data_IF_229333770677
#
_entry.id   IF_229333770677
#
_cell.length_a   1.000
_cell.length_b   1.000
_cell.length_c   1.000
_cell.angle_alpha   90.00
_cell.angle_beta   90.00
_cell.angle_gamma   90.00
#
_symmetry.space_group_name_H-M   'P 1'
#
loop_
_entity.id
_entity.type
_entity.pdbx_description
1 polymer ?
#
# COMPACT_ATOMS: atom_id res chain seq x y z
N UNK A 1 -4.93 -12.31 -15.65
CA UNK A 1 -5.92 -11.52 -16.52
C UNK A 1 -6.98 -12.49 -16.69
N UNK A 2 -8.07 -11.83 -15.99
CA UNK A 2 -9.20 -12.31 -15.71
C UNK A 2 -9.97 -13.02 -17.05
N UNK A 3 -9.79 -12.53 -18.43
CA UNK A 3 -10.48 -12.74 -19.53
C UNK A 3 -9.58 -13.83 -19.93
N UNK A 4 -7.90 -13.49 -20.34
CA UNK A 4 -7.73 -14.75 -20.42
C UNK A 4 -7.13 -16.25 -19.34
N UNK A 5 -7.69 -15.83 -18.30
CA UNK A 5 -7.52 -17.13 -16.73
C UNK A 5 -6.06 -17.22 -16.56
N UNK A 6 -4.93 -16.19 -17.10
CA UNK A 6 -3.92 -16.19 -17.23
C UNK A 6 -3.01 -15.74 -15.80
N UNK A 7 -2.36 -16.48 -14.57
CA UNK A 7 -1.87 -15.37 -14.12
C UNK A 7 -0.56 -14.30 -14.77
N UNK A 8 -0.72 -12.56 -14.70
CA UNK A 8 0.09 -11.67 -15.47
C UNK A 8 1.69 -11.56 -14.77
N UNK A 9 1.27 -11.87 -13.46
CA UNK A 9 2.44 -11.18 -12.65
C UNK A 9 2.15 -12.01 -11.55
N UNK A 10 3.64 -12.08 -10.76
CA UNK A 10 4.14 -12.84 -9.67
C UNK A 10 4.87 -11.84 -8.96
N UNK A 11 4.64 -11.59 -7.58
CA UNK A 11 5.44 -10.43 -6.40
C UNK A 11 5.64 -11.46 -5.53
N UNK A 12 7.17 -11.82 -5.58
CA UNK A 12 7.67 -12.89 -3.83
C UNK A 12 8.58 -12.45 -3.17
N UNK A 13 8.04 -11.13 -3.20
CA UNK A 13 9.33 -10.36 -1.69
C UNK A 13 9.08 -10.42 -0.25
N UNK A 14 7.45 -10.63 -0.08
CA UNK A 14 7.38 -11.36 1.35
C UNK A 14 7.77 -12.50 1.48
N UNK A 15 8.28 -12.45 3.30
CA UNK A 15 9.21 -13.90 3.33
C UNK A 15 7.93 -14.44 4.73
N UNK A 16 6.75 -14.26 4.84
CA UNK A 16 5.92 -14.69 5.35
C UNK A 16 4.39 -14.67 4.71
N UNK A 17 3.44 -14.98 5.35
CA UNK A 17 2.15 -15.16 4.38
C UNK A 17 1.33 -13.88 4.57
N UNK A 18 1.24 -13.15 3.22
CA UNK A 18 0.86 -12.10 2.95
C UNK A 18 -0.91 -12.14 3.50
N UNK A 19 -1.41 -10.96 4.17
CA UNK A 19 -2.94 -10.87 4.56
C UNK A 19 -3.46 -10.02 3.84
N UNK A 20 -3.30 -9.32 3.27
CA UNK A 20 -4.04 -7.78 2.66
C UNK A 20 -3.31 -7.36 1.61
N UNK A 21 -4.04 -6.73 0.39
CA UNK A 21 -3.55 -6.31 -1.15
C UNK A 21 -4.63 -4.99 -0.97
N UNK A 22 -3.78 -3.72 -1.68
CA UNK A 22 -4.70 -3.16 -1.56
C UNK A 22 -4.28 -1.54 -2.88
N UNK A 23 -4.77 -1.51 -3.50
CA UNK A 23 -4.30 -0.60 -5.05
C UNK A 23 -4.57 0.41 -4.15
N UNK A 24 -3.11 1.35 -4.79
CA UNK A 24 -2.52 2.72 -4.32
C UNK A 24 -3.49 3.85 -4.97
N UNK A 25 -4.17 4.60 -4.54
CA UNK A 25 -4.09 6.12 -5.04
C UNK A 25 -3.32 7.14 -5.48
N UNK A 26 -1.89 6.30 -4.80
CA UNK A 26 -0.51 7.13 -4.99
C UNK A 26 -0.64 7.11 -6.84
N UNK A 27 -0.86 8.63 -7.20
CA UNK A 27 -0.31 9.08 -8.68
C UNK A 27 1.18 9.15 -8.83
N UNK A 28 2.03 8.28 -9.10
CA UNK A 28 3.67 8.51 -9.29
C UNK A 28 2.93 9.15 -10.68
N UNK A 29 3.82 10.54 -10.82
CA UNK A 29 4.11 11.33 -12.21
C UNK A 29 4.84 10.53 -13.05
N UNK A 30 4.96 9.45 -13.31
CA UNK A 30 5.66 8.93 -14.51
C UNK A 30 4.96 9.22 -15.70
N UNK A 31 4.61 10.20 -16.72
CA UNK A 31 4.63 10.87 -17.98
C UNK A 31 3.02 9.92 -18.09
N UNK A 32 2.42 9.41 -17.72
CA UNK A 32 0.92 8.94 -18.24
C UNK A 32 0.17 9.46 -16.66
N UNK A 33 0.12 9.87 -16.16
CA UNK A 33 -1.22 10.25 -15.21
C UNK A 33 -1.61 8.93 -13.81
N UNK A 34 -1.74 7.96 -14.42
CA UNK A 34 -2.32 6.47 -13.61
C UNK A 34 -0.72 6.21 -12.78
N UNK A 35 -1.36 6.34 -11.32
CA UNK A 35 -1.02 5.03 -11.17
C UNK A 35 -1.48 3.61 -10.76
N UNK A 36 -0.26 2.83 -11.20
CA UNK A 36 -0.42 1.76 -11.02
C UNK A 36 0.46 0.76 -9.99
N UNK A 37 0.06 1.21 -8.71
CA UNK A 37 0.56 0.88 -8.04
C UNK A 37 -0.54 0.15 -6.67
N UNK A 38 0.38 -1.27 -6.17
CA UNK A 38 -0.25 -2.01 -4.98
C UNK A 38 0.16 -1.63 -4.10
N UNK A 39 -0.06 -2.09 -2.69
CA UNK A 39 1.00 -2.31 -1.93
C UNK A 39 0.08 -3.64 -1.08
N UNK A 40 1.09 -4.03 -0.43
CA UNK A 40 0.92 -5.81 0.17
C UNK A 40 0.97 -5.67 1.56
N UNK A 41 0.46 -6.35 2.49
CA UNK A 41 0.60 -6.38 3.81
C UNK A 41 1.08 -7.94 4.49
N UNK A 42 2.10 -8.39 5.45
CA UNK A 42 2.05 -9.36 5.57
C UNK A 42 2.71 -9.65 7.27
N UNK A 43 2.22 -11.30 7.40
CA UNK A 43 2.61 -11.55 9.00
C UNK A 43 4.75 -11.56 9.23
N UNK A 44 5.33 -10.68 8.04
CA UNK A 44 7.16 -10.74 8.00
C UNK A 44 7.00 -8.94 8.41
N UNK A 45 5.70 -8.21 9.33
CA UNK A 45 5.39 -7.20 9.91
C UNK A 45 6.19 -5.94 8.55
N UNK A 46 5.30 -6.40 7.39
CA UNK A 46 6.15 -5.19 6.24
C UNK A 46 5.15 -4.77 5.71
N UNK A 47 4.95 -3.83 5.01
CA UNK A 47 4.03 -3.07 3.94
C UNK A 47 4.88 -2.81 2.75
N UNK A 48 4.51 -4.00 1.24
CA UNK A 48 5.74 -3.88 0.18
C UNK A 48 4.50 -3.13 -0.95
N UNK A 49 5.24 -1.95 -1.54
CA UNK A 49 4.75 -1.40 -2.94
C UNK A 49 5.12 -1.81 -4.01
N UNK A 50 4.28 -2.28 -5.11
CA UNK A 50 4.39 -3.18 -6.74
C UNK A 50 4.15 -1.91 -7.60
N UNK A 51 5.24 -1.91 -8.41
CA UNK A 51 4.48 -1.64 -9.84
C UNK A 51 3.79 -2.81 -10.61
N UNK A 52 2.92 -2.87 -10.76
CA UNK A 52 2.35 -3.79 -12.01
C UNK A 52 2.01 -3.54 -12.93
N UNK A 53 2.92 -2.29 -14.10
CA UNK A 53 2.87 -1.78 -15.00
C UNK A 53 4.37 -2.15 -15.79
N UNK A 54 5.17 -1.92 -14.83
CA UNK A 54 6.53 -2.56 -14.97
C UNK A 54 7.30 -3.87 -14.73
N UNK A 55 7.71 -4.28 -15.44
CA UNK A 55 8.62 -5.68 -14.94
C UNK A 55 9.68 -5.40 -13.79
N UNK A 56 9.86 -4.06 -13.38
CA UNK A 56 10.22 -3.41 -11.72
C UNK A 56 9.38 -4.30 -10.80
N UNK A 57 10.44 -5.17 -10.07
CA UNK A 57 9.81 -5.58 -8.41
C UNK A 57 9.73 -4.08 -7.69
N UNK A 58 9.77 -4.87 -6.26
CA UNK A 58 9.65 -4.00 -5.37
C UNK A 58 9.72 -2.38 -5.13
N UNK A 59 9.12 -1.86 -5.26
CA UNK A 59 9.41 -0.26 -5.11
C UNK A 59 9.62 -0.07 -4.15
N UNK A 60 9.10 0.09 -3.11
CA UNK A 60 9.38 0.33 -1.68
C UNK A 60 8.86 -0.63 -0.49
N UNK A 61 9.94 -0.66 0.88
CA UNK A 61 8.98 -1.06 1.42
C UNK A 61 8.85 -0.38 2.80
N UNK A 62 7.76 -0.57 3.46
CA UNK A 62 7.76 -0.38 4.90
C UNK A 62 8.03 -1.01 6.29
N UNK A 63 8.57 -1.44 7.38
CA UNK A 63 8.63 -2.34 8.38
C UNK A 63 7.65 -1.38 9.08
N UNK A 64 6.91 -2.20 9.85
CA UNK A 64 6.13 -2.09 10.92
C UNK A 64 6.48 -2.17 12.30
N UNK A 65 6.27 -2.41 13.43
CA UNK A 65 6.81 -2.39 14.49
C UNK A 65 6.63 -4.51 14.32
N UNK A 66 7.55 -4.67 15.31
CA UNK A 66 8.17 -6.46 15.78
C UNK A 66 7.54 -7.13 16.18
N UNK A 67 6.78 -5.78 17.15
CA UNK A 67 5.14 -6.33 18.67
C UNK A 67 3.77 -6.63 17.86
N UNK A 68 3.97 -6.19 16.13
CA UNK A 68 2.74 -6.08 15.99
C UNK A 68 2.14 -7.51 15.03
N UNK A 69 2.84 -8.74 15.54
CA UNK A 69 2.63 -9.78 14.89
C UNK A 69 2.19 -10.43 13.53
N UNK A 70 2.18 -8.81 12.88
CA UNK A 70 1.87 -9.03 11.57
C UNK A 70 0.89 -7.59 11.01
N UNK A 71 1.28 -7.63 9.65
CA UNK A 71 -0.10 -6.38 9.08
C UNK A 71 -1.29 -7.51 8.42
N UNK A 72 -2.31 -7.05 9.32
CA UNK A 72 -3.98 -7.16 8.90
C UNK A 72 -4.68 -7.23 7.90
N UNK A 73 -4.24 -5.44 7.93
CA UNK A 73 -5.57 -5.08 6.71
C UNK A 73 -4.95 -3.37 6.37
N UNK A 74 -5.23 -3.40 5.35
CA UNK A 74 -4.26 -1.34 4.77
C UNK A 74 -5.52 -0.99 4.32
N UNK A 75 -5.79 0.37 4.61
CA UNK A 75 -7.07 1.03 3.96
C UNK A 75 -5.94 2.76 3.33
N UNK A 76 -6.45 3.50 2.21
CA UNK A 76 -5.84 4.05 1.86
C UNK A 76 -7.15 4.81 2.37
N UNK A 77 -6.87 6.35 3.65
CA UNK A 77 -8.09 7.18 3.34
C UNK A 77 -7.58 8.82 3.39
N UNK A 78 -8.09 9.55 2.22
CA UNK A 78 -8.03 10.97 1.99
C UNK A 78 -8.77 11.77 3.66
N UNK A 79 -7.33 12.35 4.05
CA UNK A 79 -7.75 13.20 5.33
C UNK A 79 -7.91 14.65 4.78
N UNK A 80 -9.25 15.71 5.34
CA UNK A 80 -8.83 17.49 5.04
C UNK A 80 -8.02 17.28 5.87
N UNK A 81 -7.16 18.54 4.92
CA UNK A 81 -5.85 19.64 5.91
C UNK A 81 -7.13 21.20 5.88
N UNK A 82 -7.10 21.21 6.90
CA UNK A 82 -7.37 22.71 7.42
C UNK A 82 -6.19 23.70 7.17
N UNK A 83 -6.06 24.37 5.65
CA UNK A 83 -5.39 25.30 5.41
C UNK A 83 -5.89 26.71 5.95
N UNK A 84 -5.06 27.38 6.39
CA UNK A 84 -5.81 29.02 6.93
C UNK A 84 -6.33 29.86 6.06
N UNK A 85 -6.13 29.52 4.83
CA UNK A 85 -6.78 29.96 3.85
C UNK A 85 -7.85 29.20 2.81
N UNK A 86 -8.49 29.93 2.44
CA UNK A 86 -9.40 29.57 1.82
C UNK A 86 -9.68 27.98 0.50
N UNK A 87 -8.46 27.14 0.53
CA UNK A 87 -8.15 26.40 -0.02
C UNK A 87 -7.73 25.04 0.62
N UNK A 88 -9.13 24.12 -0.17
CA UNK A 88 -9.48 22.76 1.01
C UNK A 88 -8.27 21.56 0.47
N UNK A 89 -7.10 21.46 1.09
CA UNK A 89 -6.35 20.18 0.53
C UNK A 89 -6.80 18.57 1.12
N UNK A 90 -6.04 17.78 0.35
CA UNK A 90 -6.15 16.43 0.81
C UNK A 90 -4.97 15.96 1.31
N UNK A 91 -4.63 15.04 2.21
CA UNK A 91 -3.90 14.54 2.50
C UNK A 91 -3.67 13.14 2.50
N UNK A 92 -3.22 12.10 1.28
CA UNK A 92 -3.50 10.65 1.30
C UNK A 92 -2.57 10.19 2.65
N UNK A 93 -3.09 9.55 3.39
CA UNK A 93 -2.81 8.37 4.44
C UNK A 93 -2.80 7.21 4.64
N UNK A 94 -2.55 5.92 4.86
CA UNK A 94 -2.22 4.92 4.77
C UNK A 94 -2.56 4.55 6.34
N UNK A 95 -3.33 3.67 6.39
CA UNK A 95 -3.99 3.01 7.79
C UNK A 95 -3.91 1.86 7.82
N UNK A 96 -3.12 1.19 8.29
CA UNK A 96 -3.17 -0.44 8.91
C UNK A 96 -3.12 -0.96 10.09
N UNK A 97 -3.80 -1.99 10.30
CA UNK A 97 -3.77 -2.61 11.40
C UNK A 97 -3.03 -4.01 11.36
N UNK A 98 -2.71 -4.14 13.35
CA UNK A 98 -1.65 -5.59 13.39
C UNK A 98 -2.56 -6.51 14.18
N UNK A 99 -2.06 -7.49 13.93
CA UNK A 99 -2.56 -8.72 15.09
C UNK A 99 -2.45 -8.32 16.48
N UNK A 100 -1.76 -7.66 17.01
CA UNK A 100 -1.48 -6.92 18.22
C UNK A 100 -2.48 -6.71 18.61
N UNK A 101 -3.29 -5.57 17.40
CA UNK A 101 -4.54 -4.48 18.56
C UNK A 101 -4.39 -3.37 18.11
N UNK A 102 -3.06 -2.37 17.72
CA UNK A 102 -2.84 -1.03 17.48
C UNK A 102 -3.42 -0.84 15.83
N UNK A 103 -3.69 -0.26 15.68
CA UNK A 103 -3.87 0.72 14.35
C UNK A 103 -3.01 1.76 14.22
N UNK A 104 -2.13 1.36 13.15
CA UNK A 104 -1.45 3.04 12.91
C UNK A 104 -1.50 3.59 11.08
N UNK A 105 -1.39 4.74 11.69
CA UNK A 105 -1.69 5.85 10.58
C UNK A 105 -0.57 6.36 9.97
N UNK A 106 -0.23 6.41 8.93
CA UNK A 106 0.47 6.69 8.02
C UNK A 106 0.42 8.38 6.49
N UNK A 107 1.09 9.10 6.86
CA UNK A 107 0.19 10.30 5.88
C UNK A 107 1.68 11.01 5.51
#
# INVERSE_FOLDING_TARGET
DIRSCQQIQMFNGHTNTVYTVEYSPFVIKNSSGNSNVICSGSRDNTIRFWDIRSNKNELYMIKGDNKDYGICYLKFILLKKKEKANNVTYDLNLCYSSRNGPIHIWG
#
